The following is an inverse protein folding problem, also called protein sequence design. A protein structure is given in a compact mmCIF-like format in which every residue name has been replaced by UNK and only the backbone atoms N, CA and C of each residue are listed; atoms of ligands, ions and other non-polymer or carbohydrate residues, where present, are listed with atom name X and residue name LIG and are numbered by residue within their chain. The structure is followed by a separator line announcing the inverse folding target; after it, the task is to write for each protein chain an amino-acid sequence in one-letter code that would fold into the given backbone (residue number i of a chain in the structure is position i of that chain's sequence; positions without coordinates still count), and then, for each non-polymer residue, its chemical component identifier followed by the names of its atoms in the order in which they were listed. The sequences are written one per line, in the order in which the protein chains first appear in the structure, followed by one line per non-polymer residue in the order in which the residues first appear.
data_IF_152132674938
#
_entry.id   IF_152132674938
#
_cell.length_a   1.000
_cell.length_b   1.000
_cell.length_c   1.000
_cell.angle_alpha   90.00
_cell.angle_beta   90.00
_cell.angle_gamma   90.00
#
_symmetry.space_group_name_H-M   'P 1'
#
loop_
_entity.id
_entity.type
_entity.pdbx_description
1 polymer ?
#
# COMPACT_ATOMS: atom_id res chain seq x y z
N UNK A 1 -9.13 4.46 -5.38
CA UNK A 1 -8.28 5.43 -6.04
C UNK A 1 -8.31 6.29 -6.31
N UNK A 2 -9.77 7.12 -6.38
CA UNK A 2 -9.59 8.46 -6.79
C UNK A 2 -9.05 9.13 -5.72
N UNK A 3 -9.18 8.73 -4.48
CA UNK A 3 -8.42 9.26 -3.42
C UNK A 3 -7.09 9.82 -3.53
N UNK A 4 -5.79 8.84 -3.97
CA UNK A 4 -5.08 8.60 -4.32
C UNK A 4 -4.32 9.84 -5.39
N UNK A 5 -5.51 9.81 -6.46
CA UNK A 5 -5.23 10.76 -7.44
C UNK A 5 -5.49 11.80 -6.96
N UNK A 6 -6.65 12.72 -6.19
CA UNK A 6 -6.69 13.63 -5.32
C UNK A 6 -5.80 13.99 -4.62
N UNK A 7 -5.10 13.41 -4.03
CA UNK A 7 -3.75 13.25 -3.17
C UNK A 7 -2.61 13.55 -3.89
N UNK A 8 -2.44 12.75 -4.66
CA UNK A 8 -1.58 13.65 -6.02
C UNK A 8 -1.77 14.58 -6.43
N UNK A 9 -2.75 15.13 -6.88
CA UNK A 9 -3.52 16.48 -7.06
C UNK A 9 -2.91 17.52 -6.63
N UNK A 10 -3.18 17.64 -5.59
CA UNK A 10 -2.57 18.59 -4.29
C UNK A 10 -1.00 18.69 -4.07
N UNK A 11 -0.30 17.49 -3.83
CA UNK A 11 0.81 17.61 -3.97
C UNK A 11 2.06 17.66 -5.12
N UNK A 12 1.39 17.53 -6.02
CA UNK A 12 2.02 17.27 -7.28
C UNK A 12 1.24 17.76 -8.21
N UNK A 13 0.98 18.99 -8.20
CA UNK A 13 0.01 19.65 -9.15
C UNK A 13 0.14 19.65 -10.69
N UNK A 14 1.79 19.70 -10.90
CA UNK A 14 1.56 19.98 -12.27
C UNK A 14 2.69 18.47 -12.88
N UNK A 15 2.37 17.55 -12.15
CA UNK A 15 3.40 16.19 -12.52
C UNK A 15 1.89 15.35 -12.93
N UNK A 16 2.18 14.63 -14.37
CA UNK A 16 1.92 13.93 -14.76
C UNK A 16 2.09 12.40 -14.08
N UNK A 17 0.48 11.98 -13.44
CA UNK A 17 0.41 10.56 -12.80
C UNK A 17 0.37 9.30 -13.77
N UNK A 18 1.52 8.29 -13.33
CA UNK A 18 1.40 6.38 -14.44
C UNK A 18 0.29 6.07 -13.35
N UNK A 19 -0.63 5.24 -14.18
CA UNK A 19 -1.71 4.68 -13.18
C UNK A 19 -1.13 2.96 -13.05
N UNK A 20 -0.82 2.89 -11.71
CA UNK A 20 -0.29 1.50 -11.31
C UNK A 20 -1.72 0.50 -11.15
N UNK A 21 -2.41 -0.43 -12.08
CA UNK A 21 -3.70 -1.15 -11.69
C UNK A 21 -3.63 -1.73 -10.38
N UNK A 22 -2.39 -2.33 -10.35
CA UNK A 22 -2.02 -3.74 -9.22
C UNK A 22 -1.89 -2.80 -7.87
N UNK A 23 -1.91 -1.44 -8.02
CA UNK A 23 -1.98 -0.82 -6.74
C UNK A 23 -3.35 -0.17 -6.08
N UNK A 24 -4.46 -0.97 -6.98
CA UNK A 24 -5.81 -0.55 -6.25
C UNK A 24 -6.19 -1.18 -5.09
N UNK A 25 -6.41 -0.78 -4.19
CA UNK A 25 -6.92 -1.17 -2.90
C UNK A 25 -7.19 -2.65 -2.89
N UNK A 26 -7.03 -3.24 -1.85
CA UNK A 26 -7.64 -4.73 -1.71
C UNK A 26 -9.01 -5.01 -1.91
N UNK A 27 -9.73 -5.95 -2.26
CA UNK A 27 -10.65 -5.84 -2.48
C UNK A 27 -11.87 -7.10 -1.60
N UNK A 28 -11.94 -5.92 -0.53
CA UNK A 28 -12.74 -6.81 0.36
C UNK A 28 -14.48 -7.53 0.41
N UNK A 29 -14.43 -7.73 -0.82
CA UNK A 29 -15.87 -8.53 -1.52
C UNK A 29 -16.83 -8.32 -0.69
N UNK A 30 -17.61 -8.92 -0.44
CA UNK A 30 -18.79 -8.98 0.51
C UNK A 30 -18.72 -7.78 1.74
N UNK A 31 -17.41 -7.74 1.95
CA UNK A 31 -17.19 -6.76 3.04
C UNK A 31 -17.06 -4.76 2.85
N UNK A 32 -17.19 -4.99 1.20
CA UNK A 32 -16.96 -3.52 0.81
C UNK A 32 -18.31 -2.61 1.77
N UNK A 33 -17.32 -1.54 1.93
CA UNK A 33 -18.18 -0.31 2.54
C UNK A 33 -18.56 -0.57 4.43
N UNK A 34 -18.78 -1.80 4.68
CA UNK A 34 -18.68 -2.32 5.98
C UNK A 34 -17.56 -1.96 6.99
N UNK A 35 -18.19 -1.37 8.03
CA UNK A 35 -17.21 -1.54 9.76
C UNK A 35 -17.59 -2.60 10.17
N UNK A 36 -16.93 -2.63 11.57
CA UNK A 36 -16.71 -3.67 11.97
C UNK A 36 -17.73 -3.81 12.86
N UNK A 37 -18.84 -2.82 13.17
CA UNK A 37 -20.02 -2.81 13.57
C UNK A 37 -20.86 -3.52 12.88
N UNK A 38 -20.72 -3.23 11.56
CA UNK A 38 -21.64 -4.35 10.49
C UNK A 38 -21.55 -5.30 10.33
N UNK A 39 -20.47 -5.61 10.52
CA UNK A 39 -19.93 -7.12 10.53
C UNK A 39 -20.62 -8.16 11.65
N UNK A 40 -20.51 -7.49 12.58
CA UNK A 40 -20.89 -8.17 14.14
C UNK A 40 -21.80 -9.37 13.93
N UNK A 41 -21.67 -10.30 14.15
CA UNK A 41 -22.39 -11.70 14.43
C UNK A 41 -22.58 -12.42 12.87
N UNK A 42 -21.38 -12.04 12.14
CA UNK A 42 -21.60 -12.33 10.84
C UNK A 42 -19.81 -13.55 10.71
N UNK A 43 -20.84 -14.70 10.67
CA UNK A 43 -20.11 -16.18 10.59
C UNK A 43 -18.47 -15.87 9.68
N UNK A 44 -18.80 -15.49 8.13
CA UNK A 44 -17.85 -15.07 7.46
C UNK A 44 -16.72 -14.41 7.91
N UNK A 45 -17.22 -13.28 8.59
CA UNK A 45 -16.20 -12.37 9.56
C UNK A 45 -15.56 -12.91 10.24
N UNK A 46 -16.44 -13.65 11.16
CA UNK A 46 -15.60 -14.16 12.27
C UNK A 46 -14.70 -15.22 11.88
N UNK A 47 -14.86 -15.85 10.70
CA UNK A 47 -13.61 -17.11 10.06
C UNK A 47 -12.72 -15.98 9.37
N UNK A 48 -12.68 -15.03 9.31
CA UNK A 48 -11.88 -14.16 8.69
C UNK A 48 -10.82 -13.49 10.35
N UNK A 49 -11.15 -12.89 11.06
CA UNK A 49 -10.53 -13.00 11.93
C UNK A 49 -10.02 -14.20 12.85
N UNK A 50 -10.55 -15.18 12.63
CA UNK A 50 -9.76 -16.41 13.57
C UNK A 50 -9.14 -17.22 12.38
N UNK A 51 -8.55 -16.79 11.23
CA UNK A 51 -7.85 -17.18 10.65
C UNK A 51 -6.37 -15.70 10.85
N UNK A 52 -6.72 -14.49 11.20
CA UNK A 52 -5.52 -13.87 11.50
C UNK A 52 -5.82 -13.09 10.38
N UNK A 53 -6.92 -12.92 9.69
CA UNK A 53 -6.82 -11.81 8.41
C UNK A 53 -6.09 -12.38 6.95
N UNK A 54 -6.09 -13.58 6.91
CA UNK A 54 -4.90 -14.43 5.88
C UNK A 54 -5.74 -14.53 4.65
N UNK A 55 -7.52 -15.40 5.28
CA UNK A 55 -8.13 -16.12 4.18
C UNK A 55 -8.43 -15.22 3.47
N UNK A 56 -9.02 -14.99 1.93
CA UNK A 56 -9.69 -14.21 1.24
C UNK A 56 -11.17 -14.12 1.89
N UNK A 57 -11.53 -12.87 2.04
CA UNK A 57 -12.66 -12.48 1.77
C UNK A 57 -13.57 -12.99 0.63
N UNK A 58 -15.12 -12.91 1.41
CA UNK A 58 -16.04 -13.57 0.46
C UNK A 58 -16.23 -12.72 -0.80
N UNK A 59 -16.01 -13.20 -1.94
CA UNK A 59 -16.35 -12.80 -3.33
C UNK A 59 -14.91 -11.63 -3.20
N UNK A 60 -14.17 -11.73 -2.42
CA UNK A 60 -13.02 -10.45 -2.30
C UNK A 60 -11.78 -11.37 -2.54
N UNK A 61 -10.44 -10.96 -2.11
CA UNK A 61 -9.27 -11.22 -2.69
C UNK A 61 -8.68 -11.88 -1.28
N UNK A 62 -7.58 -12.62 -1.01
CA UNK A 62 -6.97 -12.93 -0.15
C UNK A 62 -5.35 -11.66 -0.08
N UNK A 63 -4.92 -11.79 1.36
CA UNK A 63 -3.85 -11.32 1.31
C UNK A 63 -2.68 -11.63 0.95
N UNK A 64 -2.56 -12.87 0.44
CA UNK A 64 -1.62 -13.09 -0.31
C UNK A 64 -2.00 -13.32 -2.36
N UNK A 65 -2.94 -12.81 -2.36
CA UNK A 65 -3.21 -12.58 -3.51
C UNK A 65 -3.15 -11.12 -3.52
N UNK A 66 -3.47 -9.96 -2.88
CA UNK A 66 -3.27 -8.88 -2.72
C UNK A 66 -1.58 -8.44 -2.44
N UNK A 67 -0.73 -9.05 -1.88
CA UNK A 67 0.59 -8.91 -1.66
C UNK A 67 1.10 -9.24 -2.90
N UNK A 68 0.93 -10.61 -3.74
CA UNK A 68 1.81 -10.74 -4.97
C UNK A 68 1.02 -9.81 -5.78
N UNK A 69 0.13 -9.54 -6.07
CA UNK A 69 -0.44 -8.35 -7.10
C UNK A 69 0.28 -7.19 -6.97
N UNK A 70 0.42 -6.43 -5.21
CA UNK A 70 1.08 -5.39 -5.22
C UNK A 70 2.88 -5.44 -5.48
N UNK A 71 2.84 -6.73 -5.55
CA UNK A 71 4.68 -6.91 -5.72
C UNK A 71 5.18 -6.53 -6.89
N UNK A 72 4.16 -7.09 -8.18
CA UNK A 72 3.94 -6.86 -9.33
C UNK A 72 4.05 -5.40 -10.01
N UNK A 73 3.10 -4.52 -8.93
CA UNK A 73 2.69 -3.30 -9.35
C UNK A 73 4.07 -2.07 -8.93
N UNK A 74 5.02 -3.06 -8.23
CA UNK A 74 6.06 -2.35 -7.70
C UNK A 74 7.59 -3.00 -8.38
N UNK A 75 7.65 -3.66 -9.73
CA UNK A 75 8.31 -4.81 -10.28
C UNK A 75 8.03 -3.87 -11.50
N UNK A 76 6.70 -3.89 -12.02
CA UNK A 76 6.32 -2.44 -13.09
C UNK A 76 6.75 -1.28 -13.06
N UNK A 77 6.53 -0.64 -11.42
CA UNK A 77 6.42 1.02 -11.24
C UNK A 77 8.50 1.45 -11.84
N UNK A 78 9.24 0.04 -10.99
CA UNK A 78 11.13 -0.28 -11.35
C UNK A 78 11.05 -0.36 -12.90
N UNK A 79 10.08 -0.95 -13.82
CA UNK A 79 10.41 -1.01 -15.14
C UNK A 79 9.80 0.23 -15.65
N UNK A 80 9.17 1.10 -15.31
CA UNK A 80 8.82 2.61 -15.85
C UNK A 80 9.98 3.56 -15.68
N UNK A 81 10.08 3.66 -14.30
CA UNK A 81 11.64 4.58 -14.40
C UNK A 81 12.82 4.09 -14.65
N UNK A 82 13.03 3.07 -14.70
CA UNK A 82 13.84 2.48 -15.84
C UNK A 82 14.25 3.26 -17.42
N UNK A 83 12.56 2.40 -18.13
CA UNK A 83 11.90 3.41 -19.24
C UNK A 83 12.21 4.64 -19.64
N UNK A 84 11.79 5.67 -18.23
CA UNK A 84 11.76 7.16 -18.27
C UNK A 84 12.90 7.27 -17.65
N UNK A 85 14.48 6.60 -17.41
CA UNK A 85 15.75 7.02 -16.86
C UNK A 85 15.41 7.82 -15.45
N UNK A 86 14.78 7.82 -14.57
CA UNK A 86 14.16 7.94 -13.97
C UNK A 86 14.70 7.58 -12.07
N UNK A 87 15.54 8.32 -11.64
CA UNK A 87 16.44 7.10 -10.40
C UNK A 87 15.36 7.28 -8.85
N UNK A 88 14.57 8.60 -9.04
CA UNK A 88 13.15 7.98 -7.87
C UNK A 88 11.73 7.93 -8.58
N UNK A 89 10.99 7.93 -7.66
CA UNK A 89 9.56 8.03 -8.02
C UNK A 89 8.69 8.62 -6.57
N UNK A 90 7.62 9.12 -6.59
CA UNK A 90 6.73 9.16 -5.48
C UNK A 90 5.60 8.77 -6.01
N UNK A 91 5.00 7.10 -4.94
CA UNK A 91 3.76 6.59 -4.93
C UNK A 91 2.87 6.83 -4.13
N UNK A 92 2.15 7.67 -4.34
CA UNK A 92 0.93 7.97 -3.51
C UNK A 92 -0.66 7.08 -3.68
N UNK A 93 -0.33 5.98 -2.66
CA UNK A 93 -1.13 4.45 -2.96
C UNK A 93 -1.74 4.32 -1.33
N UNK A 94 -2.76 3.34 -1.04
CA UNK A 94 -3.10 3.19 -0.52
C UNK A 94 -2.64 2.07 1.15
N UNK A 95 -2.65 2.62 2.42
CA UNK A 95 -2.04 1.76 3.29
C UNK A 95 -1.70 0.42 3.46
N UNK A 96 -3.06 -0.27 2.94
CA UNK A 96 -2.16 -1.76 2.54
C UNK A 96 -1.36 -2.44 1.19
N UNK A 97 -1.73 -1.32 0.44
CA UNK A 97 -0.07 -1.65 -0.73
C UNK A 97 0.89 -1.15 0.18
N UNK A 98 1.14 -0.40 0.58
CA UNK A 98 2.52 -0.02 1.24
C UNK A 98 2.72 -0.88 2.59
N UNK A 99 1.62 -1.57 3.46
CA UNK A 99 1.98 -2.77 4.35
C UNK A 99 2.36 -4.08 3.21
N UNK A 100 1.64 -4.09 2.01
CA UNK A 100 2.05 -5.40 1.04
C UNK A 100 3.70 -5.59 1.06
N UNK A 101 3.94 -4.35 0.00
CA UNK A 101 5.24 -3.74 -0.53
C UNK A 101 5.97 -4.06 0.93
N UNK A 102 6.02 -3.52 1.78
CA UNK A 102 7.03 -3.26 2.72
C UNK A 102 7.08 -4.44 3.39
N UNK A 103 6.51 -5.12 4.21
CA UNK A 103 6.60 -6.74 4.89
C UNK A 103 7.19 -7.93 3.69
N UNK A 104 6.60 -7.72 2.54
CA UNK A 104 7.70 -7.94 1.61
C UNK A 104 9.23 -7.81 1.04
N UNK A 105 9.59 -6.61 1.27
CA UNK A 105 10.99 -6.10 1.27
C UNK A 105 12.06 -6.53 1.94
N UNK A 106 10.94 -6.46 3.55
CA UNK A 106 11.68 -6.46 4.58
C UNK A 106 11.48 -8.00 5.16
N UNK A 107 10.91 -9.22 4.75
CA UNK A 107 10.23 -10.16 5.53
C UNK A 107 9.75 -9.98 7.12
N UNK A 108 9.01 -8.77 6.99
CA UNK A 108 8.48 -8.45 8.10
C UNK A 108 7.02 -8.69 8.55
N UNK A 109 6.46 -8.78 9.52
CA UNK A 109 4.99 -8.88 9.59
C UNK A 109 3.92 -8.06 8.96
N UNK A 110 2.85 -8.28 8.08
CA UNK A 110 2.64 -7.25 7.42
C UNK A 110 1.78 -6.10 8.26
N UNK A 111 1.38 -6.57 9.32
CA UNK A 111 0.79 -4.90 9.52
C UNK A 111 1.68 -4.43 11.10
N UNK A 112 3.05 -4.63 10.62
CA UNK A 112 4.08 -3.46 11.30
C UNK A 112 4.29 -2.52 10.33
N UNK A 113 3.95 -2.38 8.95
CA UNK A 113 3.86 -1.49 8.59
C UNK A 113 2.82 -0.11 7.98
N UNK A 114 1.99 -0.63 9.07
CA UNK A 114 0.54 0.33 9.08
C UNK A 114 1.41 1.71 9.60
N UNK A 115 0.59 2.45 8.92
CA UNK A 115 0.73 4.29 9.09
C UNK A 115 -0.40 4.51 8.84
N UNK A 116 -0.36 6.22 9.20
CA UNK A 116 -1.39 6.97 9.54
C UNK A 116 -1.66 7.77 7.95
N UNK A 117 -2.81 8.06 7.73
CA UNK A 117 -2.79 9.31 6.68
C UNK A 117 -1.97 10.04 6.20
N UNK A 118 -1.28 9.97 4.50
CA UNK A 118 -0.65 11.26 4.43
C UNK A 118 1.02 10.73 5.30
N UNK A 119 1.25 9.43 5.90
CA UNK A 119 2.32 8.96 6.23
C UNK A 119 2.55 7.73 5.21
N UNK A 120 4.03 7.54 5.16
CA UNK A 120 4.51 6.34 4.16
C UNK A 120 5.85 5.61 4.64
N UNK A 121 6.95 5.35 3.68
CA UNK A 121 8.46 5.45 3.88
C UNK A 121 8.77 6.01 2.66
N UNK A 122 10.37 6.28 2.45
CA UNK A 122 11.33 6.39 1.75
C UNK A 122 12.31 4.87 1.40
N UNK A 123 12.31 4.67 0.65
CA UNK A 123 12.97 3.04 0.28
C UNK A 123 13.71 3.77 -0.50
N UNK A 124 15.03 2.81 -0.30
CA UNK A 124 16.17 2.91 -1.70
C UNK A 124 16.34 1.24 -1.92
N UNK A 125 16.48 1.23 -3.32
CA UNK A 125 16.47 -0.09 -3.52
C UNK A 125 17.30 -0.39 -4.87
N UNK A 126 18.23 -1.78 -4.97
CA UNK A 126 18.82 -1.94 -5.98
C UNK A 126 18.71 -3.39 -6.72
N UNK A 127 19.01 -2.89 -7.71
CA UNK A 127 18.58 -4.50 -8.57
C UNK A 127 19.65 -5.17 -8.87
N UNK A 128 20.04 -6.71 -8.21
CA UNK A 128 21.13 -7.54 -8.10
C UNK A 128 20.62 -9.09 -9.29
N UNK A 129 21.19 -9.28 -9.46
CA UNK A 129 20.62 -10.84 -10.70
C UNK A 129 19.41 -10.91 -11.18
N UNK A 130 19.04 -9.91 -11.57
CA UNK A 130 17.19 -9.63 -11.26
C UNK A 130 16.42 -9.64 -10.60
N UNK A 131 16.91 -9.21 -9.28
CA UNK A 131 16.14 -9.21 -7.86
C UNK A 131 15.91 -7.87 -7.58
N UNK A 132 15.35 -7.25 -6.74
CA UNK A 132 14.70 -6.04 -6.08
C UNK A 132 15.54 -6.33 -4.51
N UNK A 133 16.42 -5.78 -4.24
CA UNK A 133 16.97 -5.49 -2.68
C UNK A 133 16.26 -4.41 -2.36
N UNK A 134 15.90 -4.56 -1.16
CA UNK A 134 15.35 -3.05 -0.02
C UNK A 134 16.99 -2.86 0.38
N UNK A 135 17.67 -1.45 -0.10
CA UNK A 135 18.83 -0.99 0.87
C UNK A 135 18.87 -0.17 2.40
N UNK A 136 17.57 0.39 1.77
CA UNK A 136 17.54 1.32 3.23
C UNK A 136 15.88 1.65 3.33
N UNK A 137 15.60 1.60 4.63
CA UNK A 137 14.10 1.87 4.68
C UNK A 137 14.04 3.16 5.65
N UNK A 138 13.30 3.96 5.83
CA UNK A 138 12.83 5.29 6.24
C UNK A 138 11.58 5.38 6.71
N UNK A 139 10.89 5.89 7.90
CA UNK A 139 9.38 6.14 7.84
C UNK A 139 9.44 7.37 7.62
N UNK A 140 8.47 8.13 6.85
CA UNK A 140 7.94 9.27 6.23
C UNK A 140 6.85 9.55 7.21
N UNK A 141 7.13 10.60 8.48
CA UNK A 141 6.11 11.06 9.37
C UNK A 141 5.68 12.62 8.86
N UNK A 142 4.44 12.73 9.41
CA UNK A 142 4.04 14.52 9.07
C UNK A 142 4.30 15.25 10.29
N UNK A 143 5.07 16.36 9.94
CA UNK A 143 5.44 17.03 11.12
C UNK A 143 4.31 17.81 12.04
N UNK A 144 4.24 17.36 13.34
CA UNK A 144 2.45 17.78 13.94
C UNK A 144 2.79 19.16 13.95
N UNK A 145 1.88 19.80 12.66
CA UNK A 145 1.59 21.19 12.49
C UNK A 145 1.33 22.07 14.36
N UNK A 146 2.54 22.55 14.88
CA UNK A 146 2.39 22.87 16.08
C UNK A 146 0.90 24.02 16.36
N UNK A 147 0.20 23.58 17.30
CA UNK A 147 -1.17 24.31 17.45
C UNK A 147 -0.23 25.42 17.72
N UNK A 148 0.10 26.70 16.88
CA UNK A 148 0.02 27.86 18.01
C UNK A 148 -1.43 28.42 18.47
N UNK A 149 -1.73 27.93 19.76
CA UNK A 149 -2.45 29.01 20.58
C UNK A 149 -2.45 30.28 20.01
N UNK A 150 -4.04 30.79 20.04
CA UNK A 150 -4.32 32.00 19.69
C UNK A 150 -5.56 32.47 20.93
#
# INVERSE_FOLDING_TARGET
MLRCLQTKDILYPDTRAILIPEWKEIDFGRFEGKNYQDLNGDSDYQRWIDSGGVTAFPGGESRDEFVKRSMAGLEWCIECMEDYKQKSAVCVVHGGTIMAIMSSLTGGDYYDYQVKNGQGYEIELSIKNNNVQLEKLTPIAMEEAEEKDK
#
